data_IF_250697725483
#
_entry.id   IF_250697725483
#
_cell.length_a   1.000
_cell.length_b   1.000
_cell.length_c   1.000
_cell.angle_alpha   90.00
_cell.angle_beta   90.00
_cell.angle_gamma   90.00
#
_symmetry.space_group_name_H-M   'P 1'
#
loop_
_entity.id
_entity.type
_entity.pdbx_description
1 polymer ?
#
# COMPACT_ATOMS: atom_id res chain seq x y z
N UNK A 1 33.58 25.17 43.08
CA UNK A 1 32.83 25.78 43.92
C UNK A 1 31.29 25.60 43.40
N UNK A 2 30.54 25.01 44.11
CA UNK A 2 29.23 24.51 43.83
C UNK A 2 27.59 25.66 44.52
N UNK A 3 26.99 26.50 43.82
CA UNK A 3 25.76 26.14 44.23
C UNK A 3 24.75 26.25 43.14
N UNK A 4 23.70 25.29 42.98
CA UNK A 4 22.74 24.32 43.84
C UNK A 4 21.88 25.20 44.37
N UNK A 5 20.52 24.82 43.78
CA UNK A 5 19.54 25.30 43.99
C UNK A 5 18.13 25.80 43.25
N UNK A 6 17.24 25.29 42.80
CA UNK A 6 16.03 25.57 42.69
C UNK A 6 15.05 24.29 41.30
N UNK A 7 14.65 23.10 42.36
CA UNK A 7 13.50 22.21 42.01
C UNK A 7 12.21 23.14 42.86
N UNK A 8 11.58 23.28 41.99
CA UNK A 8 9.99 23.04 42.65
C UNK A 8 9.13 22.94 41.53
N UNK A 9 7.39 22.71 41.52
CA UNK A 9 6.26 22.56 41.22
C UNK A 9 6.55 22.15 39.80
N UNK A 10 6.08 21.32 39.36
CA UNK A 10 4.53 20.52 39.72
C UNK A 10 3.29 21.70 39.46
N UNK A 11 2.96 21.66 37.94
CA UNK A 11 1.40 21.86 37.67
C UNK A 11 1.40 20.90 36.14
N UNK A 12 0.78 20.06 36.54
CA UNK A 12 -0.28 19.11 35.26
C UNK A 12 -1.00 20.18 34.71
N UNK A 13 -0.68 19.63 33.42
CA UNK A 13 -1.44 19.66 32.28
C UNK A 13 -1.50 17.98 31.77
N UNK A 14 -1.99 17.60 32.32
CA UNK A 14 -2.83 16.10 31.91
C UNK A 14 -4.20 16.38 31.45
N UNK A 15 -4.68 17.04 30.05
CA UNK A 15 -6.00 16.83 29.88
C UNK A 15 -5.64 15.85 28.34
N UNK A 16 -6.30 15.53 28.03
CA UNK A 16 -7.08 14.51 26.92
C UNK A 16 -6.05 14.79 25.15
N UNK A 17 -5.46 14.56 24.57
CA UNK A 17 -6.62 13.39 23.75
C UNK A 17 -6.49 11.88 23.35
N UNK A 18 -7.00 11.25 23.99
CA UNK A 18 -7.23 9.77 23.62
C UNK A 18 -7.52 9.79 22.11
N UNK A 19 -7.01 8.42 21.53
CA UNK A 19 -7.18 8.24 20.44
C UNK A 19 -6.98 8.19 19.58
N UNK A 20 -6.02 8.22 18.88
CA UNK A 20 -5.55 8.49 17.31
C UNK A 20 -6.08 6.81 17.31
N UNK A 21 -6.82 5.79 17.17
CA UNK A 21 -7.20 4.87 16.70
C UNK A 21 -7.33 4.76 15.40
N UNK A 22 -5.82 4.52 14.72
CA UNK A 22 -5.84 4.62 12.88
C UNK A 22 -7.13 3.81 12.06
N UNK A 23 -7.62 4.77 11.74
CA UNK A 23 -9.15 3.95 10.88
C UNK A 23 -8.61 3.87 9.65
N UNK A 24 -8.45 2.43 9.16
CA UNK A 24 -7.84 2.57 7.76
C UNK A 24 -8.89 2.39 6.88
N UNK A 25 -8.74 2.68 5.64
CA UNK A 25 -10.03 2.93 4.58
C UNK A 25 -10.74 1.95 4.25
N UNK A 26 -12.15 1.91 4.60
CA UNK A 26 -13.01 0.38 3.98
C UNK A 26 -13.42 0.13 2.94
N UNK A 27 -13.32 -0.55 1.48
CA UNK A 27 -13.50 -0.02 0.60
C UNK A 27 -15.19 0.00 -0.08
N UNK A 28 -15.61 0.38 -0.66
CA UNK A 28 -16.58 0.35 -1.05
C UNK A 28 -17.24 -0.96 -2.26
N UNK A 29 -17.85 -1.31 -1.78
CA UNK A 29 -17.48 -2.94 -3.04
C UNK A 29 -19.02 -2.84 -3.57
N UNK A 30 -18.90 -2.93 -4.95
CA UNK A 30 -20.08 -2.88 -5.77
C UNK A 30 -20.54 -4.35 -5.83
N UNK A 31 -21.47 -4.82 -4.80
CA UNK A 31 -21.97 -6.60 -5.63
C UNK A 31 -21.16 -7.35 -5.27
N UNK A 32 -19.83 -7.66 -5.29
CA UNK A 32 -18.43 -8.74 -4.90
C UNK A 32 -18.13 -8.40 -3.36
N UNK A 33 -17.85 -9.62 -2.57
CA UNK A 33 -17.67 -9.74 -1.35
C UNK A 33 -17.11 -9.02 -0.63
N UNK A 34 -16.84 -8.34 0.01
CA UNK A 34 -16.25 -7.24 1.35
C UNK A 34 -15.13 -7.79 1.61
N UNK A 35 -14.73 -9.27 2.09
CA UNK A 35 -13.85 -9.65 2.45
C UNK A 35 -12.80 -9.63 1.44
N UNK A 36 -12.90 -9.80 0.13
CA UNK A 36 -11.92 -9.83 -1.00
C UNK A 36 -11.93 -8.20 -1.34
N UNK A 37 -12.62 -7.44 -1.38
CA UNK A 37 -12.80 -6.49 -1.26
C UNK A 37 -11.44 -5.66 -0.04
N UNK A 38 -11.57 -6.06 1.05
CA UNK A 38 -10.78 -6.02 1.97
C UNK A 38 -9.50 -6.06 1.44
N UNK A 39 -9.04 -7.68 1.22
CA UNK A 39 -7.86 -7.98 0.95
C UNK A 39 -7.37 -7.43 -0.27
N UNK A 40 -8.25 -7.08 -1.30
CA UNK A 40 -7.47 -6.32 -2.43
C UNK A 40 -7.53 -4.89 -1.58
N UNK A 41 -7.86 -4.07 -0.99
CA UNK A 41 -7.40 -2.78 -0.37
C UNK A 41 -6.03 -2.63 0.19
N UNK A 42 -5.05 -3.81 0.52
CA UNK A 42 -4.14 -4.02 1.51
C UNK A 42 -2.93 -3.37 0.25
N UNK A 43 -2.96 -4.05 -0.89
CA UNK A 43 -2.61 -3.58 -2.04
C UNK A 43 -2.33 -1.68 -2.17
N UNK A 44 -3.11 -0.97 -2.11
CA UNK A 44 -3.43 0.76 -2.26
C UNK A 44 -2.05 1.08 -1.45
N UNK A 45 -1.28 0.96 -0.59
CA UNK A 45 0.08 1.21 -0.54
C UNK A 45 1.17 1.24 -1.43
N UNK A 46 1.43 -0.44 -1.73
CA UNK A 46 2.44 -0.58 -2.93
C UNK A 46 1.76 -0.46 -4.40
N UNK A 47 0.48 0.15 -4.34
CA UNK A 47 0.38 0.69 -5.74
C UNK A 47 0.63 2.19 -5.58
N UNK A 48 0.63 2.73 -4.89
CA UNK A 48 1.20 4.36 -4.18
C UNK A 48 2.22 4.55 -4.61
N UNK A 49 3.37 3.50 -3.60
CA UNK A 49 4.29 3.89 -3.99
C UNK A 49 5.15 3.39 -5.13
N UNK A 50 4.62 2.87 -6.17
CA UNK A 50 5.27 1.82 -7.53
C UNK A 50 4.78 3.51 -8.42
N UNK A 51 3.33 3.93 -8.26
CA UNK A 51 3.25 5.16 -9.21
C UNK A 51 3.86 6.43 -8.83
N UNK A 52 4.25 6.60 -7.20
CA UNK A 52 5.18 7.84 -7.19
C UNK A 52 6.60 7.47 -7.89
N UNK A 53 7.13 6.16 -7.59
CA UNK A 53 8.12 5.94 -8.50
C UNK A 53 8.44 6.16 -10.26
N UNK A 54 7.22 5.69 -10.61
CA UNK A 54 6.66 6.02 -12.08
C UNK A 54 6.44 7.39 -12.58
N UNK A 55 6.08 8.31 -11.39
CA UNK A 55 6.14 9.39 -12.30
C UNK A 55 7.25 10.53 -12.01
N UNK A 56 8.36 9.53 -11.02
CA UNK A 56 10.23 10.17 -10.97
C UNK A 56 10.51 9.94 -12.07
N UNK A 57 10.68 8.21 -12.62
CA UNK A 57 11.51 7.55 -13.15
C UNK A 57 11.12 7.70 -14.76
N UNK A 58 9.47 7.72 -14.50
CA UNK A 58 9.00 7.05 -16.28
C UNK A 58 9.06 5.16 -16.54
N UNK A 59 9.33 4.56 -15.45
CA UNK A 59 9.23 3.28 -15.78
C UNK A 59 8.81 2.98 -14.32
N UNK A 60 8.16 1.24 -13.95
CA UNK A 60 8.06 0.06 -12.74
C UNK A 60 9.25 -0.22 -12.73
N UNK A 61 9.47 0.40 -11.08
CA UNK A 61 10.60 -0.56 -9.97
C UNK A 61 10.54 -2.20 -10.98
N UNK A 62 12.18 -2.36 -11.01
CA UNK A 62 12.31 -3.56 -11.95
C UNK A 62 13.30 -4.38 -10.92
N UNK A 63 12.42 -5.71 -11.18
CA UNK A 63 12.84 -6.77 -9.98
C UNK A 63 14.45 -7.15 -9.89
N UNK A 64 14.79 -7.44 -11.39
CA UNK A 64 16.11 -7.60 -11.53
C UNK A 64 17.26 -6.49 -11.02
N UNK A 65 16.40 -5.27 -10.50
CA UNK A 65 17.42 -4.55 -9.96
C UNK A 65 17.54 -4.10 -8.42
N UNK A 66 18.67 -4.39 -7.88
CA UNK A 66 18.56 -4.13 -6.44
C UNK A 66 18.28 -2.62 -5.63
N UNK A 67 19.01 -1.97 -6.07
CA UNK A 67 19.03 -0.57 -5.99
C UNK A 67 17.39 -0.02 -6.02
N UNK A 68 16.64 -0.22 -6.87
CA UNK A 68 15.70 0.10 -7.25
C UNK A 68 14.02 -0.53 -6.38
N UNK A 69 14.86 -1.78 -5.62
CA UNK A 69 14.35 -2.68 -4.94
C UNK A 69 14.05 -2.03 -3.76
N UNK A 70 15.55 -1.62 -3.36
CA UNK A 70 15.50 -0.67 -1.78
C UNK A 70 14.99 0.52 -1.30
N UNK A 71 14.77 1.26 -2.93
CA UNK A 71 13.71 2.45 -2.88
C UNK A 71 12.72 2.35 -3.02
N UNK A 72 11.96 0.89 -3.45
CA UNK A 72 10.83 0.45 -3.28
C UNK A 72 10.67 0.23 -2.02
N UNK A 73 11.07 -0.71 -0.97
CA UNK A 73 10.92 -0.92 0.03
C UNK A 73 10.88 0.01 1.03
N UNK A 74 12.20 1.25 1.13
CA UNK A 74 12.73 2.09 1.97
C UNK A 74 10.65 3.15 1.83
N UNK A 75 10.41 3.47 0.89
CA UNK A 75 9.52 4.39 0.65
C UNK A 75 7.60 3.34 0.51
N UNK A 76 7.98 2.15 0.83
CA UNK A 76 7.00 1.78 1.44
C UNK A 76 6.63 1.90 2.96
N UNK A 77 8.68 1.48 3.22
CA UNK A 77 8.40 2.25 5.27
C UNK A 77 8.29 1.27 5.86
N UNK A 78 8.48 1.40 7.25
CA UNK A 78 8.49 0.62 8.50
C UNK A 78 7.77 -0.60 8.47
N UNK A 79 7.78 -2.07 8.74
CA UNK A 79 6.94 -3.17 8.57
C UNK A 79 6.65 -3.69 7.12
N UNK A 80 7.36 -3.06 6.23
CA UNK A 80 7.23 -4.10 4.46
C UNK A 80 8.55 -4.25 4.38
N UNK A 81 8.16 -5.01 3.98
CA UNK A 81 9.69 -5.76 3.00
C UNK A 81 9.39 -6.30 1.55
N UNK A 82 10.50 -6.13 0.43
CA UNK A 82 10.09 -6.33 -0.57
C UNK A 82 11.31 -6.92 -1.16
N UNK A 83 10.88 -8.49 -1.09
CA UNK A 83 12.20 -9.48 -1.50
C UNK A 83 11.86 -10.27 -2.70
N UNK A 84 13.39 -9.93 -3.13
CA UNK A 84 13.32 -10.95 -4.55
C UNK A 84 13.01 -12.16 -4.58
N UNK A 85 12.56 -12.71 -5.87
CA UNK A 85 12.06 -13.99 -6.22
C UNK A 85 12.13 -14.61 -7.89
N UNK A 86 12.90 -15.35 -7.99
CA UNK A 86 13.18 -15.41 -9.18
C UNK A 86 12.92 -13.90 -10.42
N UNK A 87 12.00 -14.42 -10.70
CA UNK A 87 11.56 -13.40 -11.76
C UNK A 87 10.28 -12.50 -11.12
N UNK A 88 10.09 -12.16 -9.98
CA UNK A 88 9.09 -11.12 -8.92
C UNK A 88 9.53 -10.93 -7.92
N UNK A 89 8.87 -10.05 -7.58
CA UNK A 89 9.44 -9.62 -5.52
C UNK A 89 7.99 -9.98 -4.86
N UNK A 90 8.59 -10.93 -3.89
CA UNK A 90 7.57 -10.51 -2.61
C UNK A 90 7.32 -9.91 -2.00
N UNK A 91 6.21 -8.80 -1.75
CA UNK A 91 5.93 -7.99 -1.28
C UNK A 91 5.23 -7.95 0.32
N UNK A 92 5.47 -7.90 1.40
CA UNK A 92 4.80 -8.37 2.53
C UNK A 92 4.64 -7.72 3.40
N UNK A 93 3.65 -6.58 3.99
CA UNK A 93 3.14 -5.97 4.87
C UNK A 93 2.61 -6.79 6.48
N UNK A 94 3.45 -6.20 7.49
CA UNK A 94 2.68 -6.79 8.84
C UNK A 94 1.21 -6.75 9.10
N UNK A 95 0.86 -5.64 8.62
CA UNK A 95 -0.92 -5.38 8.38
C UNK A 95 -1.93 -6.14 7.54
N UNK A 96 -0.73 -6.63 6.56
CA UNK A 96 -1.12 -7.79 5.07
C UNK A 96 -1.55 -9.11 6.09
N UNK A 97 -2.73 -9.62 5.20
CA UNK A 97 -3.40 -10.94 5.61
C UNK A 97 -2.55 -12.03 4.63
N UNK A 98 -1.60 -10.86 3.79
CA UNK A 98 -0.74 -12.16 3.41
C UNK A 98 0.21 -11.56 2.30
N UNK A 99 1.28 -11.94 1.41
CA UNK A 99 2.17 -11.51 0.56
C UNK A 99 1.62 -10.85 -0.83
N UNK A 100 2.09 -9.75 -1.23
CA UNK A 100 1.64 -9.74 -2.70
C UNK A 100 2.77 -9.52 -3.55
N UNK A 101 2.50 -10.65 -4.75
CA UNK A 101 3.81 -10.38 -5.28
C UNK A 101 3.84 -9.40 -6.97
N UNK A 102 4.97 -8.96 -7.01
CA UNK A 102 4.71 -8.14 -8.05
C UNK A 102 5.90 -8.29 -9.08
N UNK A 103 5.55 -8.20 -10.62
CA UNK A 103 6.99 -8.03 -11.50
C UNK A 103 6.31 -6.76 -12.69
N UNK A 104 7.55 -6.83 -13.49
CA UNK A 104 7.20 -5.99 -14.21
C UNK A 104 8.21 -6.36 -15.51
N UNK A 105 7.85 -6.26 -16.57
CA UNK A 105 8.66 -6.63 -18.04
C UNK A 105 9.67 -5.43 -18.74
N UNK A 106 11.06 -5.89 -18.67
CA UNK A 106 12.19 -5.26 -19.05
C UNK A 106 11.55 -4.47 -20.53
N UNK A 107 10.76 -5.34 -21.18
CA UNK A 107 10.57 -5.15 -22.24
C UNK A 107 9.03 -3.75 -22.67
N UNK A 108 8.35 -4.01 -21.44
CA UNK A 108 7.14 -3.16 -21.24
C UNK A 108 7.10 -2.42 -19.84
N UNK A 109 8.72 -1.15 -19.74
CA UNK A 109 8.67 -0.85 -18.44
C UNK A 109 7.83 0.36 -17.74
N UNK A 110 6.62 0.77 -18.50
CA UNK A 110 5.66 1.29 -17.91
C UNK A 110 4.37 -0.06 -17.56
N UNK A 111 4.39 -0.70 -17.77
CA UNK A 111 3.74 -1.75 -17.77
C UNK A 111 4.25 -2.87 -16.38
N UNK A 112 3.21 -3.20 -15.30
CA UNK A 112 3.69 -3.63 -14.27
C UNK A 112 2.04 -4.58 -13.40
N UNK A 113 2.57 -5.29 -12.54
CA UNK A 113 1.65 -6.19 -12.15
C UNK A 113 1.39 -6.92 -10.59
N UNK A 114 0.87 -6.74 -9.92
CA UNK A 114 0.34 -6.68 -8.46
C UNK A 114 -0.27 -8.32 -8.72
N UNK A 115 -0.34 -9.53 -8.11
CA UNK A 115 -1.56 -10.50 -7.79
C UNK A 115 -1.04 -10.78 -6.37
N UNK A 116 -2.00 -11.64 -5.97
CA UNK A 116 -2.33 -12.45 -4.91
C UNK A 116 -2.69 -13.50 -4.78
N UNK A 117 -2.35 -14.79 -4.36
CA UNK A 117 -3.22 -16.15 -4.86
C UNK A 117 -4.35 -16.10 -3.58
N UNK A 118 -5.33 -16.36 -3.73
CA UNK A 118 -6.39 -16.51 -2.97
C UNK A 118 -6.75 -18.27 -2.83
N UNK A 119 -6.30 -18.99 -1.77
CA UNK A 119 -7.13 -20.63 -1.78
C UNK A 119 -5.71 -21.43 -2.93
N UNK A 120 -6.80 -22.18 -3.73
CA UNK A 120 -6.40 -23.20 -4.52
C UNK A 120 -7.00 -22.83 -5.90
N UNK A 121 -7.85 -21.72 -6.24
CA UNK A 121 -7.77 -20.78 -8.12
C UNK A 121 -7.95 -19.61 -7.87
N UNK A 122 -8.55 -19.20 -6.72
CA UNK A 122 -8.60 -17.89 -6.43
C UNK A 122 -7.64 -16.74 -6.73
N UNK A 123 -7.31 -15.73 -7.39
CA UNK A 123 -6.10 -14.67 -7.38
C UNK A 123 -6.25 -13.21 -7.66
N UNK A 124 -6.22 -12.28 -7.12
CA UNK A 124 -6.40 -11.10 -6.96
C UNK A 124 -5.34 -10.20 -7.73
N UNK A 125 -5.70 -9.86 -9.15
CA UNK A 125 -4.58 -9.20 -10.05
C UNK A 125 -4.97 -7.25 -9.86
N UNK A 126 -3.90 -6.63 -9.97
CA UNK A 126 -3.80 -4.92 -10.21
C UNK A 126 -2.59 -5.16 -11.69
N UNK A 127 -3.02 -4.41 -12.37
CA UNK A 127 -2.51 -4.18 -13.65
C UNK A 127 -2.56 -2.69 -13.85
N UNK A 128 -0.97 -2.30 -14.02
CA UNK A 128 -0.48 -0.81 -14.56
C UNK A 128 -0.85 -1.05 -16.24
N UNK A 129 -1.55 -0.23 -16.85
CA UNK A 129 -1.03 0.11 -18.60
C UNK A 129 -0.62 0.96 -19.02
N UNK A 130 -0.33 1.14 -19.70
CA UNK A 130 0.17 2.70 -20.77
C UNK A 130 -0.66 3.91 -20.38
N UNK A 131 -0.03 5.08 -19.83
CA UNK A 131 0.02 6.12 -19.21
C UNK A 131 -0.61 6.06 -17.92
N UNK A 132 -0.27 4.91 -17.57
CA UNK A 132 -0.45 4.94 -15.86
C UNK A 132 -1.67 4.43 -15.27
N UNK A 133 -2.83 4.33 -15.76
CA UNK A 133 -3.89 3.48 -15.23
C UNK A 133 -3.67 2.36 -14.84
N UNK A 134 -4.79 2.04 -13.11
CA UNK A 134 -4.91 0.77 -12.88
C UNK A 134 -5.75 0.44 -13.12
N UNK A 135 -5.80 -0.86 -13.06
CA UNK A 135 -7.41 -1.99 -13.31
C UNK A 135 -7.37 -2.78 -12.48
N UNK A 136 -8.49 -3.55 -11.71
CA UNK A 136 -8.65 -4.87 -10.78
C UNK A 136 -9.22 -5.78 -11.23
N UNK A 137 -8.54 -7.23 -11.40
CA UNK A 137 -8.99 -8.70 -11.21
C UNK A 137 -9.74 -8.74 -10.23
N UNK A 138 -10.78 -8.84 -10.26
CA UNK A 138 -11.39 -9.26 -8.72
C UNK A 138 -11.38 -10.73 -8.20
N UNK A 139 -10.76 -11.86 -9.01
CA UNK A 139 -10.65 -13.12 -9.52
C UNK A 139 -12.17 -13.89 -9.27
N UNK A 140 -13.27 -13.17 -9.07
CA UNK A 140 -14.52 -13.74 -9.07
C UNK A 140 -15.27 -14.03 -10.78
N UNK A 141 -14.59 -14.18 -11.40
CA UNK A 141 -14.45 -14.55 -13.06
C UNK A 141 -15.40 -13.58 -13.57
N UNK A 142 -15.45 -11.90 -13.27
CA UNK A 142 -15.93 -10.66 -13.74
C UNK A 142 -14.71 -9.91 -14.70
N UNK A 143 -15.15 -9.06 -14.99
CA UNK A 143 -14.26 -8.34 -16.09
C UNK A 143 -13.40 -7.19 -15.02
N UNK A 144 -12.22 -7.16 -15.58
CA UNK A 144 -11.44 -5.96 -15.28
C UNK A 144 -12.27 -4.66 -14.78
N UNK A 145 -11.89 -3.92 -13.68
CA UNK A 145 -12.57 -2.98 -13.12
C UNK A 145 -11.53 -1.62 -13.56
N UNK A 146 -12.00 -0.40 -13.76
CA UNK A 146 -10.76 0.75 -13.41
C UNK A 146 -11.23 1.12 -11.44
N UNK A 147 -9.96 1.53 -11.28
CA UNK A 147 -9.63 2.00 -9.62
C UNK A 147 -10.71 3.61 -9.93
N UNK A 148 -11.37 3.62 -8.51
CA UNK A 148 -11.85 4.86 -8.32
C UNK A 148 -11.84 4.35 -6.55
N UNK A 149 -10.86 4.69 -6.38
CA UNK A 149 -10.45 5.20 -4.85
C UNK A 149 -11.27 6.49 -4.51
N UNK A 150 -12.21 6.26 -3.87
CA UNK A 150 -12.89 7.15 -3.38
C UNK A 150 -11.74 8.53 -2.56
N UNK A 151 -11.64 9.75 -3.11
CA UNK A 151 -11.07 10.85 -2.22
C UNK A 151 -11.71 10.96 -1.16
N UNK A 152 -10.45 10.79 -0.09
CA UNK A 152 -10.68 10.77 1.09
C UNK A 152 -11.84 11.70 1.59
N UNK A 153 -12.92 11.19 2.06
CA UNK A 153 -14.04 12.77 2.58
C UNK A 153 -13.44 12.89 3.99
N UNK A 154 -12.60 13.93 3.90
CA UNK A 154 -12.68 14.39 4.94
C UNK A 154 -14.20 15.25 5.39
N UNK A 155 -14.57 14.38 6.09
CA UNK A 155 -16.04 14.02 6.91
C UNK A 155 -15.64 15.22 7.70
N UNK A 156 -16.30 17.03 7.27
CA UNK A 156 -16.81 17.81 8.09
C UNK A 156 -17.55 17.05 8.67
N UNK A 157 -16.94 17.15 10.15
CA UNK A 157 -17.99 17.25 11.12
C UNK A 157 -17.63 18.50 11.58
N UNK A 158 -18.86 19.19 11.13
CA UNK A 158 -19.78 20.07 11.78
C UNK A 158 -20.67 19.76 12.94
N UNK A 159 -19.70 20.20 13.97
CA UNK A 159 -20.57 20.09 15.38
C UNK A 159 -21.05 21.58 15.58
#
# INVERSE_FOLDING_TARGET
MARLGAICGWLAIAWVLLGAFTSFPTPVAGGGDAELATVASEARQVIAVINWFYLRHRACPQPSRPGELAILEGELGDGFSATQRDWFVEIRGISMTGSWLYNTSARYPDRCTLWRELGQNATLIWRRHDGGRWTFEPGDGGPERPIKFAPVQAGMGDK
#
